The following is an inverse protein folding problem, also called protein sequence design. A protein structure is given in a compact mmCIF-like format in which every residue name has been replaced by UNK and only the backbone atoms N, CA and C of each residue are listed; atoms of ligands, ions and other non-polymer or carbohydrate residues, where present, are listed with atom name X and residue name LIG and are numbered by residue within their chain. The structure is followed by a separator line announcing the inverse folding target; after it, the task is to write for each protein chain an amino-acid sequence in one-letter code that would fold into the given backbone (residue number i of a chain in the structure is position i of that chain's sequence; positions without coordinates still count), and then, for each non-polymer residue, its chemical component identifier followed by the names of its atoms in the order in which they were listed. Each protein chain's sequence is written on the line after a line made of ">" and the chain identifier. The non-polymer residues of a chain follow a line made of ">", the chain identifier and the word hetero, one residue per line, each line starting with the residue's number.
data_IF_859216852639
#
_entry.id   IF_859216852639
#
_cell.length_a   1.000
_cell.length_b   1.000
_cell.length_c   1.000
_cell.angle_alpha   90.00
_cell.angle_beta   90.00
_cell.angle_gamma   90.00
#
_symmetry.space_group_name_H-M   'P 1'
#
loop_
_entity.id
_entity.type
_entity.pdbx_description
1 polymer ?
#
# COMPACT_ATOMS: atom_id res chain seq x y z
N UNK A 1 -30.81 0.86 -14.30
CA UNK A 1 -30.15 0.02 -14.77
C UNK A 1 -29.10 0.17 -15.97
N UNK A 2 -30.06 0.93 -17.20
CA UNK A 2 -29.49 1.47 -18.18
C UNK A 2 -28.46 2.58 -18.40
N UNK A 3 -28.68 3.39 -16.98
CA UNK A 3 -27.42 4.55 -17.50
C UNK A 3 -26.37 4.34 -16.49
N UNK A 4 -26.33 2.91 -15.39
CA UNK A 4 -25.25 2.46 -15.17
C UNK A 4 -24.12 1.21 -15.88
N UNK A 5 -24.97 1.04 -16.91
CA UNK A 5 -24.26 0.27 -17.89
C UNK A 5 -23.29 1.51 -19.34
N UNK A 6 -24.21 2.39 -18.99
CA UNK A 6 -23.50 3.42 -20.09
C UNK A 6 -22.52 3.88 -19.49
N UNK A 7 -22.38 4.62 -18.15
CA UNK A 7 -21.44 4.37 -17.53
C UNK A 7 -20.16 3.49 -17.69
N UNK A 8 -20.75 2.25 -16.97
CA UNK A 8 -19.49 0.92 -17.12
C UNK A 8 -18.85 0.65 -18.36
N UNK A 9 -19.41 1.46 -19.94
CA UNK A 9 -18.77 1.09 -21.14
C UNK A 9 -18.06 2.07 -21.32
N UNK A 10 -18.11 3.67 -20.98
CA UNK A 10 -17.70 4.93 -21.05
C UNK A 10 -16.25 4.19 -19.75
N UNK A 11 -16.29 3.56 -18.88
CA UNK A 11 -14.86 3.30 -17.90
C UNK A 11 -14.17 2.31 -18.21
N UNK A 12 -14.93 0.95 -19.21
CA UNK A 12 -14.26 -0.12 -19.91
C UNK A 12 -13.32 0.58 -21.08
N UNK A 13 -14.02 1.64 -22.23
CA UNK A 13 -12.91 2.19 -23.01
C UNK A 13 -12.14 3.32 -22.33
N UNK A 14 -11.75 3.82 -21.50
CA UNK A 14 -11.08 4.60 -21.38
C UNK A 14 -9.48 4.08 -20.39
N UNK A 15 -9.94 2.34 -19.65
CA UNK A 15 -9.15 1.54 -19.44
C UNK A 15 -7.93 1.45 -19.72
N UNK A 16 -6.74 2.05 -19.45
CA UNK A 16 -5.51 1.57 -20.15
C UNK A 16 -5.02 -0.02 -20.17
N UNK A 17 -4.55 -0.87 -20.78
CA UNK A 17 -4.26 -2.02 -20.75
C UNK A 17 -2.51 -2.36 -21.02
N UNK A 18 -1.99 -1.76 -21.34
CA UNK A 18 -0.63 -1.06 -21.52
C UNK A 18 0.38 -1.98 -21.10
N UNK A 19 -0.22 -1.65 -19.63
CA UNK A 19 0.77 -2.64 -18.36
C UNK A 19 -0.02 -3.07 -17.56
N UNK A 20 -0.74 -4.27 -17.15
CA UNK A 20 -1.33 -5.21 -15.94
C UNK A 20 -0.20 -5.51 -15.13
N UNK A 21 -1.05 -5.00 -13.40
CA UNK A 21 0.05 -5.68 -12.59
C UNK A 21 0.01 -7.09 -12.01
N UNK A 22 1.02 -7.84 -11.94
CA UNK A 22 1.29 -9.39 -11.37
C UNK A 22 -0.01 -9.54 -10.85
N UNK A 23 -0.30 -8.69 -9.48
CA UNK A 23 -1.35 -9.39 -8.68
C UNK A 23 -2.44 -9.67 -8.89
N UNK A 24 -3.08 -9.03 -10.19
CA UNK A 24 -3.86 -9.68 -11.20
C UNK A 24 -3.89 -11.24 -11.72
N UNK A 25 -3.05 -11.67 -11.29
CA UNK A 25 -2.85 -13.36 -11.17
C UNK A 25 -2.74 -14.22 -10.02
N UNK A 26 -2.04 -13.17 -8.89
CA UNK A 26 -2.72 -13.79 -7.48
C UNK A 26 -3.85 -13.92 -6.95
N UNK A 27 -4.86 -13.10 -7.87
CA UNK A 27 -6.30 -12.59 -7.14
C UNK A 27 -7.01 -13.59 -7.34
N UNK A 28 -7.83 -14.77 -6.46
CA UNK A 28 -8.96 -15.44 -7.01
C UNK A 28 -10.11 -15.28 -7.30
N UNK A 29 -10.03 -14.35 -8.88
CA UNK A 29 -11.67 -14.21 -9.24
C UNK A 29 -12.65 -15.10 -8.95
N UNK A 30 -12.50 -15.98 -8.96
CA UNK A 30 -13.80 -17.13 -8.51
C UNK A 30 -14.07 -16.98 -7.41
N UNK A 31 -13.55 -16.44 -6.82
CA UNK A 31 -14.60 -16.17 -5.27
C UNK A 31 -15.59 -15.42 -5.29
N UNK A 32 -16.59 -16.02 -4.02
CA UNK A 32 -17.89 -15.15 -4.38
C UNK A 32 -18.10 -13.68 -3.85
N UNK A 33 -16.75 -13.86 -3.15
CA UNK A 33 -16.57 -12.09 -2.41
C UNK A 33 -14.87 -11.96 -2.23
N UNK A 34 -14.94 -10.52 -3.11
CA UNK A 34 -13.16 -10.76 -2.73
C UNK A 34 -13.35 -9.04 -2.53
N UNK A 35 -12.38 -8.59 -1.77
CA UNK A 35 -11.73 -7.56 -1.48
C UNK A 35 -10.52 -6.77 -1.57
N UNK A 36 -10.28 -5.47 -2.62
CA UNK A 36 -9.05 -5.53 -2.58
C UNK A 36 -8.99 -4.23 -2.06
N UNK A 37 -7.88 -4.41 -1.28
CA UNK A 37 -7.60 -2.97 -0.21
C UNK A 37 -6.05 -2.27 -0.67
N UNK A 38 -6.23 -1.34 -0.13
CA UNK A 38 -4.87 -0.23 -0.18
C UNK A 38 -4.69 1.01 -0.58
N UNK A 39 -3.59 1.67 -0.14
CA UNK A 39 -3.06 3.51 -0.14
C UNK A 39 -3.95 3.85 -1.47
N UNK A 40 -4.85 4.94 -1.49
CA UNK A 40 -4.92 5.45 -2.45
C UNK A 40 -4.28 6.14 -3.41
N UNK A 41 -4.33 5.62 -4.51
CA UNK A 41 -3.24 6.16 -5.68
C UNK A 41 -2.96 4.57 -6.26
N UNK A 42 -3.07 3.80 -5.58
CA UNK A 42 -2.09 2.60 -5.90
C UNK A 42 -2.60 1.60 -7.49
N UNK A 43 -3.91 1.99 -7.69
CA UNK A 43 -4.19 1.64 -8.95
C UNK A 43 -5.15 0.49 -8.93
N UNK A 44 -6.00 0.46 -7.51
CA UNK A 44 -6.45 -0.40 -7.41
C UNK A 44 -7.86 -0.49 -8.09
N UNK A 45 -8.77 0.46 -8.25
CA UNK A 45 -9.76 1.00 -9.04
C UNK A 45 -9.20 0.26 -10.99
N UNK A 46 -8.00 0.78 -11.74
CA UNK A 46 -7.76 0.46 -12.67
C UNK A 46 -7.52 -1.14 -13.04
N UNK A 47 -7.09 -2.13 -11.86
CA UNK A 47 -6.66 -3.09 -11.68
C UNK A 47 -8.22 -3.90 -11.95
N UNK A 48 -9.22 -3.33 -11.06
CA UNK A 48 -10.50 -3.90 -11.63
C UNK A 48 -11.07 -3.72 -12.46
N UNK A 49 -10.88 -2.67 -13.31
CA UNK A 49 -11.43 -2.39 -14.52
C UNK A 49 -10.47 -3.43 -15.70
N UNK A 50 -9.54 -3.45 -15.39
CA UNK A 50 -8.39 -4.26 -16.09
C UNK A 50 -9.35 -5.94 -16.26
N UNK A 51 -9.41 -5.96 -15.46
CA UNK A 51 -9.93 -7.69 -14.92
C UNK A 51 -11.32 -7.76 -15.53
N UNK A 52 -12.40 -6.84 -15.48
CA UNK A 52 -13.55 -6.94 -16.28
C UNK A 52 -13.43 -6.92 -17.87
N UNK A 53 -12.58 -5.80 -18.44
CA UNK A 53 -11.83 -5.74 -19.94
C UNK A 53 -11.32 -7.16 -20.58
N UNK A 54 -10.74 -8.01 -19.70
CA UNK A 54 -10.30 -9.11 -19.95
C UNK A 54 -10.92 -10.45 -20.14
N UNK A 55 -11.33 -10.38 -19.22
CA UNK A 55 -12.67 -11.58 -18.93
C UNK A 55 -13.93 -11.03 -19.47
N UNK A 56 -14.74 -9.98 -20.01
CA UNK A 56 -15.80 -10.22 -20.62
C UNK A 56 -15.93 -9.31 -21.80
N UNK A 57 -16.74 -9.90 -22.72
CA UNK A 57 -16.94 -8.60 -24.15
C UNK A 57 -17.07 -7.40 -24.08
N UNK A 58 -17.11 -6.79 -25.18
CA UNK A 58 -17.57 -5.21 -24.78
C UNK A 58 -18.96 -5.13 -24.99
N UNK A 59 -19.22 -4.35 -24.41
CA UNK A 59 -20.99 -4.40 -24.32
C UNK A 59 -21.83 -5.69 -23.12
N UNK A 60 -21.11 -6.86 -22.74
CA UNK A 60 -21.60 -7.40 -22.00
C UNK A 60 -22.24 -7.07 -20.84
N UNK A 61 -23.64 -7.61 -20.39
CA UNK A 61 -24.24 -7.20 -19.41
C UNK A 61 -24.33 -8.29 -18.50
N UNK A 62 -23.19 -9.09 -17.98
CA UNK A 62 -23.07 -10.06 -17.24
C UNK A 62 -22.37 -9.43 -16.36
N UNK A 63 -21.63 -8.42 -16.73
CA UNK A 63 -20.48 -7.69 -15.68
C UNK A 63 -21.37 -5.98 -15.37
N UNK A 64 -20.65 -6.02 -14.19
CA UNK A 64 -20.97 -4.12 -14.03
C UNK A 64 -19.74 -3.74 -13.01
N UNK A 65 -19.17 -2.51 -13.70
CA UNK A 65 -18.94 -1.70 -12.47
C UNK A 65 -19.58 -0.52 -12.22
N UNK A 66 -19.40 -0.38 -11.17
CA UNK A 66 -19.92 0.90 -10.26
C UNK A 66 -18.77 1.65 -9.05
N UNK A 67 -19.12 2.87 -9.19
CA UNK A 67 -18.21 3.76 -7.86
C UNK A 67 -18.87 3.89 -7.48
N UNK A 68 -19.08 3.39 -6.08
CA UNK A 68 -20.11 3.67 -4.94
C UNK A 68 -20.18 5.37 -4.45
N UNK A 69 -19.19 6.05 -4.78
CA UNK A 69 -19.55 7.61 -4.34
C UNK A 69 -20.34 8.55 -5.31
N UNK A 70 -20.85 7.44 -6.49
CA UNK A 70 -21.83 7.77 -7.61
C UNK A 70 -23.19 8.36 -7.26
N UNK A 71 -23.72 9.82 -7.31
CA UNK A 71 -24.93 10.44 -7.13
C UNK A 71 -25.93 9.21 -7.00
N UNK A 72 -25.93 8.17 -7.81
CA UNK A 72 -26.66 7.00 -8.10
C UNK A 72 -27.51 6.51 -6.36
N UNK A 73 -26.56 6.43 -5.36
CA UNK A 73 -26.55 5.61 -4.44
C UNK A 73 -26.80 6.75 -3.34
N UNK A 74 -26.98 7.73 -3.54
CA UNK A 74 -27.86 8.75 -2.92
C UNK A 74 -29.44 8.55 -2.41
N UNK A 75 -29.75 7.69 -3.53
CA UNK A 75 -31.37 7.44 -3.52
C UNK A 75 -31.77 5.65 -3.77
N UNK A 76 -30.45 5.18 -4.03
CA UNK A 76 -30.59 3.61 -4.22
C UNK A 76 -29.76 3.01 -3.74
N UNK A 77 -30.40 2.03 -3.31
CA UNK A 77 -29.41 0.89 -2.25
C UNK A 77 -28.57 0.01 -3.41
N UNK A 78 -27.37 -0.84 -1.83
CA UNK A 78 -26.61 -1.87 -3.31
C UNK A 78 -27.50 -3.04 -3.47
N UNK A 79 -28.25 -3.67 -2.49
CA UNK A 79 -29.24 -4.77 -2.18
C UNK A 79 -30.42 -4.62 -3.77
N UNK A 80 -30.78 -3.50 -4.05
CA UNK A 80 -31.82 -2.94 -4.91
C UNK A 80 -30.78 -3.20 -6.13
N UNK A 81 -29.69 -2.13 -6.49
CA UNK A 81 -28.87 -2.73 -7.52
C UNK A 81 -28.31 -4.04 -8.05
N UNK A 82 -28.01 -5.05 -7.25
CA UNK A 82 -28.23 -6.17 -7.09
C UNK A 82 -28.88 -7.42 -7.48
N UNK A 83 -30.47 -6.71 -6.82
CA UNK A 83 -31.60 -7.87 -7.35
C UNK A 83 -31.76 -7.47 -8.62
N UNK A 84 -32.04 -6.20 -9.03
CA UNK A 84 -32.07 -5.83 -10.60
C UNK A 84 -30.80 -6.53 -11.81
N UNK A 85 -29.73 -6.43 -11.23
CA UNK A 85 -28.65 -6.51 -12.04
C UNK A 85 -28.76 -8.05 -12.13
N UNK A 86 -28.75 -8.82 -11.19
CA UNK A 86 -29.58 -10.79 -11.34
C UNK A 86 -30.34 -10.66 -12.12
N UNK A 87 -31.68 -10.12 -12.23
CA UNK A 87 -32.97 -10.74 -12.50
C UNK A 87 -32.11 -10.31 -14.27
N UNK A 88 -31.43 -9.31 -14.36
CA UNK A 88 -30.95 -9.03 -16.00
C UNK A 88 -30.15 -10.20 -16.53
N UNK A 89 -29.41 -11.05 -15.21
CA UNK A 89 -29.35 -12.35 -15.74
C UNK A 89 -27.40 -11.40 -15.49
N UNK A 90 -26.86 -10.14 -14.87
CA UNK A 90 -25.55 -10.20 -13.88
C UNK A 90 -25.13 -11.26 -13.45
N UNK A 91 -23.55 -11.76 -13.66
CA UNK A 91 -22.68 -12.78 -12.80
C UNK A 91 -21.39 -11.92 -11.95
N UNK A 92 -21.21 -10.72 -12.62
CA UNK A 92 -20.31 -10.02 -11.87
C UNK A 92 -20.43 -8.53 -11.58
N UNK A 93 -20.76 -8.45 -10.16
CA UNK A 93 -20.48 -7.00 -9.54
C UNK A 93 -19.23 -6.16 -9.01
N UNK A 94 -18.97 -5.85 -9.58
CA UNK A 94 -17.47 -4.83 -9.20
C UNK A 94 -18.40 -3.22 -8.33
N UNK A 95 -18.05 -3.21 -7.21
CA UNK A 95 -18.16 -1.90 -6.63
C UNK A 95 -17.49 -1.15 -5.80
N UNK A 96 -16.67 0.08 -6.41
CA UNK A 96 -15.62 0.42 -6.07
C UNK A 96 -15.37 2.03 -5.04
N UNK A 97 -14.58 2.23 -4.25
CA UNK A 97 -15.29 2.94 -3.33
C UNK A 97 -16.07 2.78 -2.25
N UNK A 98 -16.14 1.05 -2.27
CA UNK A 98 -17.31 0.84 -1.34
C UNK A 98 -17.55 1.30 0.34
N UNK A 99 -16.47 1.67 0.99
CA UNK A 99 -15.98 2.23 1.94
C UNK A 99 -17.34 3.94 2.24
N UNK A 100 -17.58 4.76 1.48
CA UNK A 100 -18.30 5.68 0.61
C UNK A 100 -19.73 5.30 1.32
N UNK A 101 -20.32 4.29 1.26
CA UNK A 101 -21.76 3.69 1.63
C UNK A 101 -21.59 3.37 3.27
N UNK A 102 -22.29 4.13 3.61
CA UNK A 102 -22.17 3.86 5.40
C UNK A 102 -23.03 2.36 5.71
N UNK A 103 -24.51 1.59 4.97
CA UNK A 103 -24.90 0.57 5.61
C UNK A 103 -24.02 -0.41 4.80
N UNK A 104 -22.79 -0.06 3.91
CA UNK A 104 -22.32 -1.09 2.70
C UNK A 104 -22.04 -2.80 3.32
N UNK A 105 -21.24 -2.83 4.84
CA UNK A 105 -21.29 -4.33 4.99
C UNK A 105 -22.19 -5.31 5.47
N UNK A 106 -23.46 -4.20 5.93
CA UNK A 106 -24.60 -5.46 6.27
C UNK A 106 -25.10 -5.72 4.26
N UNK A 107 -25.48 -5.00 3.74
CA UNK A 107 -25.70 -5.00 2.73
C UNK A 107 -25.15 -5.71 1.69
N UNK A 108 -24.04 -6.20 1.63
CA UNK A 108 -22.98 -7.00 1.21
C UNK A 108 -22.96 -8.07 1.79
N UNK A 109 -23.60 -8.33 2.86
CA UNK A 109 -23.63 -9.32 3.78
C UNK A 109 -24.78 -9.87 3.28
N UNK A 110 -26.36 -9.27 3.12
CA UNK A 110 -27.26 -10.00 2.72
C UNK A 110 -27.55 -10.11 0.98
N UNK A 111 -26.67 -8.97 -0.04
CA UNK A 111 -26.17 -9.76 -0.99
C UNK A 111 -25.87 -11.09 -0.73
N UNK A 112 -24.44 -11.22 -0.60
CA UNK A 112 -23.83 -12.32 -0.37
C UNK A 112 -24.67 -13.72 -0.24
N UNK A 113 -25.41 -13.66 0.78
CA UNK A 113 -26.59 -14.93 1.55
C UNK A 113 -27.78 -15.01 0.51
N UNK A 114 -28.19 -13.79 -0.09
CA UNK A 114 -29.07 -13.81 -1.17
C UNK A 114 -29.11 -14.11 -2.60
N UNK A 115 -27.63 -13.96 -3.14
CA UNK A 115 -27.44 -14.24 -4.54
C UNK A 115 -26.06 -15.40 -4.72
N UNK A 116 -26.57 -16.54 -4.23
CA UNK A 116 -25.30 -17.48 -4.19
C UNK A 116 -24.39 -17.55 -5.72
N UNK A 117 -25.11 -17.23 -6.67
CA UNK A 117 -24.36 -16.85 -8.19
C UNK A 117 -23.23 -16.03 -8.59
N UNK A 118 -23.97 -15.08 -8.01
CA UNK A 118 -23.22 -13.35 -7.93
C UNK A 118 -22.11 -13.40 -7.52
N UNK A 119 -21.01 -12.94 -8.22
CA UNK A 119 -19.98 -12.93 -7.50
C UNK A 119 -19.50 -11.28 -7.68
N UNK A 120 -19.56 -10.94 -6.17
CA UNK A 120 -18.91 -9.17 -5.85
C UNK A 120 -17.37 -9.06 -5.51
N UNK A 121 -16.62 -8.34 -6.09
CA UNK A 121 -15.63 -7.40 -5.90
C UNK A 121 -15.69 -6.41 -5.71
N UNK A 122 -14.98 -6.09 -4.49
CA UNK A 122 -15.57 -4.65 -3.46
C UNK A 122 -14.30 -4.27 -3.94
N UNK A 123 -13.78 -2.76 -3.91
CA UNK A 123 -12.59 -1.88 -3.13
C UNK A 123 -12.92 -1.02 -2.28
N UNK A 124 -11.60 -0.73 -1.51
CA UNK A 124 -11.71 0.37 -0.94
C UNK A 124 -10.12 0.95 -0.46
N UNK A 125 -10.00 2.01 0.55
CA UNK A 125 -9.13 2.45 1.23
C UNK A 125 -8.23 1.45 2.38
N UNK A 126 -7.18 1.91 2.85
CA UNK A 126 -6.41 0.84 3.31
C UNK A 126 -7.13 0.73 5.06
N UNK A 127 -8.10 1.96 5.68
CA UNK A 127 -8.55 1.83 6.50
C UNK A 127 -10.06 0.99 6.31
N UNK A 128 -11.00 0.62 5.33
CA UNK A 128 -11.54 -0.85 4.80
C UNK A 128 -12.14 -1.46 5.95
N UNK A 129 -10.42 -1.99 6.45
CA UNK A 129 -10.55 -3.20 7.82
C UNK A 129 -11.19 -3.03 8.93
N UNK A 130 -11.09 -1.75 9.19
CA UNK A 130 -11.79 -0.80 10.49
C UNK A 130 -13.10 -0.70 10.63
N UNK A 131 -13.87 -0.44 9.42
CA UNK A 131 -15.14 -0.54 9.18
C UNK A 131 -15.69 -1.97 9.52
N UNK A 132 -15.36 -3.20 8.99
CA UNK A 132 -15.84 -4.25 8.86
C UNK A 132 -16.21 -5.06 10.05
N UNK A 133 -15.83 -3.97 11.22
CA UNK A 133 -16.82 -4.49 12.57
C UNK A 133 -17.78 -4.92 12.91
N UNK A 134 -18.59 -4.50 12.24
CA UNK A 134 -20.08 -4.27 12.58
C UNK A 134 -20.69 -5.98 11.68
N UNK A 135 -20.46 -6.16 10.51
CA UNK A 135 -20.74 -7.19 10.09
C UNK A 135 -19.99 -8.75 9.54
N UNK A 136 -20.37 -9.97 10.04
CA UNK A 136 -19.52 -11.25 9.82
C UNK A 136 -19.04 -11.74 8.15
N UNK A 137 -18.22 -10.28 7.88
CA UNK A 137 -17.87 -10.94 6.62
C UNK A 137 -16.31 -11.45 6.28
N UNK A 138 -15.91 -11.69 7.62
CA UNK A 138 -14.72 -12.15 7.72
C UNK A 138 -14.30 -13.77 7.22
N UNK A 139 -15.60 -14.27 7.65
CA UNK A 139 -15.40 -16.14 6.55
C UNK A 139 -15.93 -15.72 5.13
N UNK A 140 -16.66 -15.10 4.64
CA UNK A 140 -16.97 -14.53 3.02
C UNK A 140 -16.46 -14.00 1.93
N UNK A 141 -15.89 -12.91 2.86
CA UNK A 141 -14.50 -11.89 1.58
C UNK A 141 -13.11 -12.72 1.51
N UNK A 142 -12.47 -12.73 0.47
CA UNK A 142 -11.30 -13.05 0.26
C UNK A 142 -10.44 -11.46 0.25
N UNK A 143 -9.87 -11.19 1.22
CA UNK A 143 -9.44 -9.83 1.60
C UNK A 143 -7.87 -9.97 0.41
N UNK A 144 -7.65 -9.05 -0.31
CA UNK A 144 -6.30 -8.85 -1.18
C UNK A 144 -5.50 -7.26 -0.66
N UNK A 145 -4.13 -6.94 -0.40
CA UNK A 145 -3.97 -5.98 -0.29
C UNK A 145 -3.17 -5.20 -1.75
N UNK A 146 -3.32 -4.16 -2.03
CA UNK A 146 -2.37 -3.76 -3.28
C UNK A 146 -1.49 -2.59 -2.66
N UNK A 147 -0.53 -2.78 -2.92
CA UNK A 147 0.68 -1.57 -2.47
C UNK A 147 0.99 -0.98 -3.69
N UNK A 148 1.66 -0.05 -3.34
CA UNK A 148 2.29 1.01 -4.49
C UNK A 148 2.85 0.08 -5.32
N UNK A 149 3.78 0.39 -6.14
CA UNK A 149 4.24 -0.28 -7.44
C UNK A 149 5.91 -0.35 -6.85
N UNK A 150 6.37 -1.87 -6.40
CA UNK A 150 7.64 -1.78 -6.31
C UNK A 150 8.65 -1.30 -7.11
N UNK A 151 10.04 -1.55 -6.68
CA UNK A 151 11.03 -1.51 -7.71
C UNK A 151 11.63 -2.36 -8.80
N UNK A 152 10.62 -3.44 -9.11
CA UNK A 152 10.55 -4.19 -10.22
C UNK A 152 9.01 -3.74 -11.19
N UNK A 153 8.44 -3.23 -10.48
CA UNK A 153 7.35 -3.35 -11.42
C UNK A 153 7.49 -1.95 -11.84
N UNK A 154 8.35 -0.66 -11.23
CA UNK A 154 8.74 0.58 -11.47
C UNK A 154 9.37 0.29 -12.89
N UNK A 155 10.35 -0.27 -12.65
CA UNK A 155 10.86 -1.14 -14.31
C UNK A 155 10.46 -1.52 -15.32
N UNK A 156 9.31 -2.14 -15.27
CA UNK A 156 8.43 -2.44 -16.24
C UNK A 156 7.50 -1.12 -16.94
N UNK A 157 6.74 -0.36 -15.82
CA UNK A 157 6.21 0.46 -15.83
C UNK A 157 7.00 1.57 -16.81
N UNK A 158 8.38 2.19 -16.35
CA UNK A 158 9.40 3.00 -17.13
C UNK A 158 10.35 3.02 -18.18
N UNK A 159 10.24 1.62 -18.41
CA UNK A 159 11.34 1.20 -19.23
C UNK A 159 10.76 -0.31 -19.98
N UNK A 160 9.58 -0.72 -19.99
CA UNK A 160 9.29 -1.84 -19.93
C UNK A 160 10.26 -3.24 -20.00
N UNK A 161 10.88 -2.93 -18.96
CA UNK A 161 11.33 -4.35 -18.31
C UNK A 161 10.43 -5.00 -17.68
N UNK A 162 10.79 -6.35 -18.10
CA UNK A 162 9.39 -6.95 -17.55
C UNK A 162 10.44 -7.99 -16.73
N UNK A 163 10.29 -8.51 -15.60
CA UNK A 163 11.55 -9.18 -14.46
C UNK A 163 10.64 -9.56 -13.34
N UNK A 164 11.20 -11.24 -13.76
CA UNK A 164 10.11 -11.98 -12.18
C UNK A 164 10.33 -11.83 -10.81
N UNK A 165 9.41 -12.11 -10.07
CA UNK A 165 9.22 -11.79 -8.37
C UNK A 165 10.22 -12.87 -8.11
N UNK A 166 11.24 -11.67 -6.85
CA UNK A 166 12.24 -13.05 -6.46
C UNK A 166 11.55 -13.38 -4.50
N UNK A 167 11.68 -14.73 -4.18
CA UNK A 167 11.55 -14.56 -2.73
C UNK A 167 12.42 -14.22 -1.71
N UNK A 168 12.13 -13.89 -0.61
CA UNK A 168 13.34 -13.47 0.17
C UNK A 168 14.21 -14.29 0.38
N UNK A 169 14.72 -16.05 0.51
CA UNK A 169 15.26 -16.54 0.50
C UNK A 169 16.07 -16.91 -0.74
N UNK A 170 15.55 -16.63 -2.42
CA UNK A 170 16.44 -16.62 -2.66
C UNK A 170 16.96 -15.19 -3.46
N UNK A 171 16.39 -13.66 -3.04
CA UNK A 171 17.39 -12.69 -2.86
C UNK A 171 18.48 -12.97 -1.78
N UNK A 172 18.26 -13.86 -0.35
CA UNK A 172 19.96 -14.07 0.31
C UNK A 172 20.64 -15.34 -0.28
N UNK A 173 19.96 -16.17 -0.86
CA UNK A 173 20.55 -17.06 -1.62
C UNK A 173 21.44 -17.05 -2.59
N UNK A 174 20.81 -16.28 -3.27
CA UNK A 174 21.15 -16.46 -4.79
C UNK A 174 21.23 -14.58 -5.53
N UNK A 175 22.03 -13.77 -4.74
CA UNK A 175 21.66 -12.40 -4.80
C UNK A 175 23.04 -12.04 -6.02
N UNK A 176 23.61 -12.67 -6.70
CA UNK A 176 24.86 -12.66 -7.73
C UNK A 176 23.71 -12.83 -9.26
N UNK A 177 23.02 -13.67 -9.11
CA UNK A 177 21.68 -14.37 -10.66
C UNK A 177 21.11 -12.81 -10.59
N UNK A 178 20.03 -12.38 -9.76
CA UNK A 178 19.30 -11.18 -9.50
C UNK A 178 20.21 -10.11 -9.75
N UNK A 179 21.50 -9.89 -9.70
CA UNK A 179 22.09 -8.44 -9.86
C UNK A 179 22.34 -8.69 -11.56
N UNK A 180 23.04 -9.57 -11.82
CA UNK A 180 23.37 -10.29 -13.52
C UNK A 180 22.37 -9.81 -14.49
N UNK A 181 20.71 -10.53 -14.02
CA UNK A 181 19.64 -10.55 -14.90
C UNK A 181 19.23 -8.75 -14.70
N UNK A 182 19.30 -8.08 -13.42
CA UNK A 182 18.76 -6.65 -13.64
C UNK A 182 19.94 -5.79 -14.63
N UNK A 183 21.36 -5.73 -14.40
CA UNK A 183 22.24 -4.97 -14.86
C UNK A 183 22.40 -5.76 -16.30
N UNK A 184 22.03 -6.51 -16.62
CA UNK A 184 22.00 -7.21 -18.48
C UNK A 184 20.31 -6.28 -19.12
N UNK A 185 19.72 -5.63 -18.46
CA UNK A 185 18.87 -4.79 -18.84
C UNK A 185 18.66 -3.39 -18.42
N UNK A 186 19.29 -2.59 -17.19
CA UNK A 186 19.28 -1.44 -16.83
C UNK A 186 20.51 -1.24 -16.12
N UNK A 187 20.83 -0.23 -16.13
CA UNK A 187 21.41 0.69 -15.14
C UNK A 187 21.20 0.11 -13.55
N UNK A 188 20.83 -0.21 -12.46
CA UNK A 188 20.55 -0.47 -11.38
C UNK A 188 20.40 0.71 -10.72
N UNK A 189 21.00 1.38 -9.88
CA UNK A 189 21.71 2.11 -9.67
C UNK A 189 21.15 3.54 -9.66
N UNK A 190 20.97 4.00 -10.93
CA UNK A 190 20.23 4.95 -11.35
C UNK A 190 18.95 5.09 -11.65
N UNK A 191 18.43 3.77 -12.42
CA UNK A 191 16.83 3.15 -11.92
C UNK A 191 16.31 3.14 -10.89
N UNK A 192 17.34 3.10 -9.40
CA UNK A 192 17.14 2.84 -8.19
C UNK A 192 16.73 3.83 -7.57
N UNK A 193 17.40 5.63 -8.16
CA UNK A 193 17.89 6.78 -7.57
C UNK A 193 16.07 7.00 -8.13
N UNK A 194 15.95 6.57 -9.29
CA UNK A 194 14.56 7.38 -9.83
C UNK A 194 13.32 6.86 -8.89
N UNK A 195 13.51 5.80 -8.62
CA UNK A 195 12.31 4.64 -8.25
C UNK A 195 12.21 5.82 -6.84
N UNK A 196 12.90 5.66 -6.13
CA UNK A 196 13.13 6.49 -5.02
C UNK A 196 12.23 7.98 -4.79
N UNK A 197 12.60 8.60 -5.10
CA UNK A 197 11.75 9.83 -6.14
C UNK A 197 10.60 9.70 -6.40
N UNK A 198 10.13 9.12 -7.45
CA UNK A 198 8.94 8.68 -8.47
C UNK A 198 8.29 7.61 -8.50
N UNK A 199 8.75 6.56 -8.18
CA UNK A 199 8.40 4.97 -8.51
C UNK A 199 7.30 4.35 -7.70
N UNK A 200 6.85 4.94 -6.80
CA UNK A 200 5.87 4.64 -6.07
C UNK A 200 4.27 4.22 -6.32
N UNK A 201 4.18 5.77 -7.01
CA UNK A 201 2.59 6.12 -7.08
C UNK A 201 2.38 5.62 -9.09
N UNK A 202 1.44 5.16 -9.31
CA UNK A 202 1.41 4.41 -10.72
C UNK A 202 0.85 6.43 -11.47
N UNK A 203 0.32 6.77 -10.81
CA UNK A 203 -0.63 8.24 -11.23
C UNK A 203 0.72 9.11 -11.60
N UNK A 204 1.70 8.50 -11.62
CA UNK A 204 2.86 9.87 -11.62
C UNK A 204 3.09 9.51 -13.72
N UNK A 205 2.56 8.44 -13.85
CA UNK A 205 2.17 8.60 -15.15
C UNK A 205 1.38 8.93 -16.30
N UNK A 206 0.59 9.55 -15.52
CA UNK A 206 -0.82 10.23 -16.14
C UNK A 206 -0.74 11.53 -16.01
N UNK A 207 0.23 12.75 -15.21
CA UNK A 207 0.92 14.07 -15.30
C UNK A 207 2.27 14.03 -14.57
N UNK A 208 3.35 13.88 -14.75
CA UNK A 208 4.49 14.17 -14.28
C UNK A 208 4.95 15.23 -13.53
N UNK A 209 4.23 16.40 -14.27
CA UNK A 209 4.41 17.65 -13.64
C UNK A 209 3.97 17.96 -12.19
N UNK A 210 2.35 17.75 -11.82
CA UNK A 210 2.31 17.84 -11.02
C UNK A 210 1.90 16.50 -9.97
N UNK A 211 3.31 15.90 -10.18
CA UNK A 211 3.09 14.19 -9.70
C UNK A 211 3.26 14.51 -7.79
N UNK A 212 3.62 15.68 -7.00
CA UNK A 212 3.89 15.87 -5.49
C UNK A 212 2.56 16.02 -5.31
N UNK A 213 1.93 17.34 -5.93
CA UNK A 213 1.03 18.01 -5.49
C UNK A 213 -0.07 17.39 -5.63
N UNK A 214 -0.40 16.17 -6.50
CA UNK A 214 -0.87 15.07 -6.42
C UNK A 214 -1.19 14.08 -5.30
N UNK A 215 0.13 13.92 -4.67
CA UNK A 215 0.84 12.74 -3.31
C UNK A 215 -0.32 13.88 -2.30
N UNK A 216 0.27 15.20 -2.44
CA UNK A 216 -0.58 16.15 -1.74
C UNK A 216 -2.02 16.08 -1.35
N UNK A 217 -2.33 16.37 -2.41
CA UNK A 217 -3.77 16.65 -2.42
C UNK A 217 -4.22 15.10 -2.02
N UNK A 218 -3.83 13.46 -2.06
CA UNK A 218 -4.08 12.35 -1.64
C UNK A 218 -3.82 12.29 -0.10
N UNK A 219 -3.09 13.54 0.11
CA UNK A 219 -2.85 12.53 1.84
C UNK A 219 -3.52 14.09 2.25
N UNK A 220 -4.31 14.66 2.18
CA UNK A 220 -4.51 16.04 2.62
C UNK A 220 -6.39 15.20 2.20
N UNK A 221 -6.71 15.01 1.41
CA UNK A 221 -7.63 13.93 1.66
C UNK A 221 -8.03 12.69 2.34
N UNK A 222 -6.99 11.84 2.58
CA UNK A 222 -6.77 10.86 3.87
C UNK A 222 -7.35 11.53 4.98
N UNK A 223 -6.22 12.63 5.14
CA UNK A 223 -6.56 13.24 6.87
C UNK A 223 -7.65 14.49 7.33
N UNK A 224 -8.56 14.75 6.30
CA UNK A 224 -9.65 15.50 6.25
C UNK A 224 -10.58 15.37 5.89
N UNK A 225 -10.60 14.03 5.39
CA UNK A 225 -12.14 13.06 5.12
C UNK A 225 -12.26 11.93 5.51
N UNK A 226 -11.40 11.00 5.16
CA UNK A 226 -11.56 9.64 5.03
C UNK A 226 -10.88 9.62 6.77
N UNK A 227 -10.30 9.95 7.56
CA UNK A 227 -10.09 9.87 8.92
C UNK A 227 -10.64 9.89 9.60
N UNK A 228 -11.37 11.48 9.59
CA UNK A 228 -12.69 11.78 9.95
C UNK A 228 -13.76 10.81 10.43
N UNK A 229 -14.07 10.53 9.15
CA UNK A 229 -15.39 9.50 8.56
C UNK A 229 -14.96 8.45 9.26
N UNK A 230 -13.87 7.72 9.88
CA UNK A 230 -13.81 6.22 10.00
C UNK A 230 -13.41 5.91 11.81
N UNK A 231 -12.77 7.16 11.89
CA UNK A 231 -12.49 7.50 13.55
C UNK A 231 -13.05 8.49 14.35
N UNK A 232 -14.20 9.00 13.37
CA UNK A 232 -14.80 9.69 14.42
C UNK A 232 -13.98 11.08 14.70
N UNK A 233 -13.08 11.80 14.09
CA UNK A 233 -11.95 12.55 14.78
C UNK A 233 -12.65 13.80 14.18
N UNK A 234 -12.63 14.76 15.33
CA UNK A 234 -13.20 16.25 15.11
C UNK A 234 -12.02 16.88 14.20
N UNK A 235 -12.94 17.32 12.91
CA UNK A 235 -12.39 18.08 11.57
C UNK A 235 -11.35 19.49 12.71
N UNK A 236 -11.80 19.94 13.05
CA UNK A 236 -10.36 20.87 13.95
C UNK A 236 -9.33 20.19 14.88
N UNK A 237 -8.81 18.87 14.67
CA UNK A 237 -8.25 17.90 14.69
C UNK A 237 -6.89 17.63 13.89
N UNK A 238 -7.53 17.77 12.56
CA UNK A 238 -6.95 17.19 11.29
C UNK A 238 -5.89 18.21 10.91
N UNK A 239 -5.54 19.18 11.49
CA UNK A 239 -4.64 20.42 11.22
C UNK A 239 -3.46 20.01 12.33
N UNK A 240 -3.58 19.21 13.55
CA UNK A 240 -2.92 18.89 14.60
C UNK A 240 -2.46 17.67 13.76
N UNK A 241 -2.95 16.79 13.01
CA UNK A 241 -2.64 15.69 12.56
C UNK A 241 -1.60 15.90 11.53
N UNK A 242 -1.91 16.83 10.81
CA UNK A 242 -1.17 17.46 9.38
C UNK A 242 0.50 17.86 10.37
N UNK A 243 0.77 18.54 10.99
CA UNK A 243 1.47 18.79 12.01
C UNK A 243 2.21 17.88 12.59
N UNK A 244 1.79 16.51 13.06
CA UNK A 244 2.27 15.14 13.48
C UNK A 244 3.11 15.24 12.50
N UNK A 245 2.28 14.71 11.15
CA UNK A 245 3.35 14.19 10.13
C UNK A 245 3.90 14.55 9.18
N UNK A 246 4.00 15.91 9.57
CA UNK A 246 5.26 17.02 8.70
C UNK A 246 6.09 16.72 9.86
N UNK A 247 6.02 17.13 11.36
CA UNK A 247 7.04 16.80 12.43
C UNK A 247 8.10 15.12 11.93
N UNK A 248 7.22 14.53 12.02
CA UNK A 248 7.87 12.97 11.43
C UNK A 248 8.64 13.37 10.27
N UNK A 249 8.23 13.31 8.84
CA UNK A 249 8.57 13.71 8.04
C UNK A 249 10.27 14.69 7.78
N UNK A 250 10.04 15.39 8.72
CA UNK A 250 11.38 16.57 9.11
C UNK A 250 12.56 15.95 10.25
N UNK A 251 12.27 14.52 10.50
CA UNK A 251 13.46 14.19 11.64
C UNK A 251 13.85 12.70 11.25
N UNK A 252 15.03 12.59 11.30
CA UNK A 252 15.42 11.47 11.41
C UNK A 252 15.09 10.48 12.28
N UNK A 253 14.62 9.06 11.69
CA UNK A 253 14.28 8.28 12.70
C UNK A 253 14.87 8.07 14.04
N UNK A 254 14.70 8.30 15.46
CA UNK A 254 15.14 8.22 16.15
C UNK A 254 14.20 6.93 17.28
N UNK A 255 14.83 6.30 18.10
CA UNK A 255 13.91 6.26 19.31
C UNK A 255 12.75 6.99 20.14
N UNK A 256 11.55 7.31 19.35
CA UNK A 256 10.19 7.39 19.64
C UNK A 256 10.16 8.47 20.76
N UNK A 257 10.26 9.44 21.25
CA UNK A 257 9.90 10.06 22.20
C UNK A 257 8.38 10.85 21.93
N UNK A 258 7.46 10.31 22.77
CA UNK A 258 5.97 10.74 22.36
C UNK A 258 5.99 11.87 23.22
N UNK A 259 6.77 11.92 24.61
CA UNK A 259 6.38 13.45 25.25
C UNK A 259 7.33 14.53 24.24
N UNK A 260 8.60 15.05 23.17
CA UNK A 260 8.86 15.57 22.54
C UNK A 260 7.71 15.79 21.15
N UNK A 261 7.67 14.39 20.57
CA UNK A 261 6.24 14.81 19.76
C UNK A 261 4.52 15.32 20.32
N UNK A 262 4.32 15.36 21.13
CA UNK A 262 3.44 16.29 22.07
C UNK A 262 3.68 17.56 22.33
N UNK A 263 4.76 18.30 22.40
CA UNK A 263 5.42 19.29 23.02
C UNK A 263 5.64 20.01 21.55
N UNK A 264 6.15 19.26 20.53
CA UNK A 264 6.20 19.92 19.05
C UNK A 264 4.79 20.08 18.46
N UNK A 265 4.12 19.24 18.84
CA UNK A 265 2.86 19.24 18.34
C UNK A 265 1.47 20.12 18.60
N UNK A 266 1.85 20.90 20.34
CA UNK A 266 0.78 20.80 20.94
C UNK A 266 -0.65 19.81 21.14
N UNK A 267 0.35 18.45 21.43
CA UNK A 267 -1.16 17.75 22.02
C UNK A 267 -1.17 17.00 23.09
N UNK A 268 -2.06 16.27 23.69
CA UNK A 268 -1.36 15.41 24.61
C UNK A 268 -0.89 14.00 24.33
N UNK A 269 -0.11 12.89 25.20
CA UNK A 269 0.42 12.24 24.74
C UNK A 269 -0.32 11.01 24.26
N UNK A 270 -1.48 10.74 24.66
CA UNK A 270 -2.47 9.78 24.74
C UNK A 270 -2.97 10.23 23.20
N UNK A 271 -3.41 11.51 22.62
CA UNK A 271 -3.62 11.75 22.00
C UNK A 271 -2.32 11.86 20.06
N UNK A 272 -2.11 12.39 20.67
CA UNK A 272 -0.37 11.55 19.43
C UNK A 272 -0.09 9.98 19.56
N UNK A 273 -0.11 8.82 20.37
CA UNK A 273 -0.74 7.81 19.82
C UNK A 273 -1.82 7.24 19.52
N UNK A 274 -2.64 7.77 19.27
CA UNK A 274 -3.93 7.46 18.74
C UNK A 274 -3.56 7.95 17.52
N UNK A 275 -2.96 9.17 16.92
CA UNK A 275 -3.38 9.39 15.76
C UNK A 275 -2.15 8.86 15.28
N UNK A 276 -0.67 8.69 15.52
CA UNK A 276 0.38 7.82 15.17
C UNK A 276 -0.43 6.30 14.90
N UNK A 277 -1.31 5.98 15.75
CA UNK A 277 -2.03 4.60 15.25
C UNK A 277 -3.26 4.57 13.56
N UNK A 278 -3.56 5.70 13.91
CA UNK A 278 -4.74 6.06 13.07
C UNK A 278 -3.65 6.74 11.22
N UNK A 279 -2.52 6.84 11.81
CA UNK A 279 -1.70 7.48 10.18
C UNK A 279 -1.32 6.13 9.79
N UNK A 280 -0.65 5.04 10.61
CA UNK A 280 -0.52 3.94 10.21
C UNK A 280 -1.61 2.96 9.54
N UNK A 281 -2.56 3.04 9.65
CA UNK A 281 -3.72 2.34 10.12
C UNK A 281 -3.74 3.06 8.46
N UNK A 282 -3.96 3.89 8.17
CA UNK A 282 -4.13 4.88 6.61
C UNK A 282 -3.08 4.60 5.70
N UNK A 283 -2.03 4.06 5.99
CA UNK A 283 -0.46 3.65 5.34
C UNK A 283 0.09 4.77 4.97
N UNK A 284 -0.05 6.15 5.76
CA UNK A 284 0.95 7.11 5.71
C UNK A 284 2.08 6.86 6.48
N UNK A 285 2.45 6.26 7.81
CA UNK A 285 3.41 5.71 8.26
C UNK A 285 3.40 4.55 8.63
N UNK A 286 4.92 3.68 8.80
CA UNK A 286 4.57 2.11 9.50
C UNK A 286 5.69 2.91 10.85
N UNK A 287 4.87 2.05 11.80
CA UNK A 287 5.21 1.84 13.09
C UNK A 287 5.86 0.61 13.56
N UNK A 288 6.92 0.56 13.92
CA UNK A 288 7.71 -0.44 14.49
C UNK A 288 8.02 -1.08 15.49
N UNK A 289 7.96 -2.00 16.17
CA UNK A 289 7.85 -2.37 17.32
C UNK A 289 8.91 -3.58 17.56
N UNK A 290 9.56 -3.60 18.15
CA UNK A 290 10.89 -4.35 18.76
C UNK A 290 10.43 -5.95 19.37
N UNK A 291 8.36 -6.32 19.56
CA UNK A 291 8.09 -7.51 19.90
C UNK A 291 6.77 -6.95 19.32
N UNK A 292 6.04 -8.01 18.30
CA UNK A 292 4.75 -7.79 17.82
C UNK A 292 3.69 -8.25 18.49
N UNK A 293 4.32 -8.62 20.40
CA UNK A 293 3.35 -9.31 20.85
C UNK A 293 1.80 -8.22 21.27
N UNK A 294 1.06 -8.61 21.20
CA UNK A 294 -0.28 -7.93 21.32
C UNK A 294 0.09 -6.99 22.68
N UNK A 295 0.45 -7.11 23.67
CA UNK A 295 0.76 -6.60 24.86
C UNK A 295 1.42 -5.38 24.35
N UNK A 296 2.74 -5.56 23.88
CA UNK A 296 3.17 -4.29 23.15
C UNK A 296 3.19 -3.52 22.05
N UNK A 297 2.47 -3.89 21.02
CA UNK A 297 1.77 -2.90 20.04
C UNK A 297 0.60 -2.31 21.14
N UNK A 298 0.49 -2.19 21.99
CA UNK A 298 -0.83 -1.46 22.55
C UNK A 298 0.55 -0.10 23.39
N UNK A 299 1.60 -0.33 23.26
CA UNK A 299 2.36 1.01 24.18
C UNK A 299 2.84 1.61 22.59
N UNK A 300 3.51 2.65 23.31
CA UNK A 300 4.19 3.53 22.19
C UNK A 300 4.97 2.23 21.03
N UNK A 301 5.55 3.10 19.98
CA UNK A 301 6.44 2.14 18.64
C UNK A 301 7.69 2.14 19.26
N UNK A 302 8.45 1.91 18.73
CA UNK A 302 10.08 1.99 18.99
C UNK A 302 10.75 2.88 18.02
N UNK A 303 10.04 2.64 16.76
CA UNK A 303 10.65 3.84 15.31
C UNK A 303 9.27 3.95 14.56
N UNK A 304 9.44 5.36 13.72
CA UNK A 304 8.31 5.66 13.28
C UNK A 304 8.78 5.63 12.09
N UNK A 305 8.46 5.36 10.54
CA UNK A 305 8.80 5.59 9.19
C UNK A 305 7.61 6.12 8.49
N UNK A 306 8.03 7.03 8.03
CA UNK A 306 6.73 7.59 6.63
C UNK A 306 6.99 6.56 5.27
N UNK A 307 5.48 6.06 5.36
CA UNK A 307 5.31 4.73 4.33
C UNK A 307 5.88 4.46 3.15
N UNK A 308 6.77 5.50 2.19
CA UNK A 308 6.96 5.10 1.70
C UNK A 308 7.79 6.44 0.49
N UNK A 309 9.13 6.51 0.37
CA UNK A 309 9.77 7.77 -0.20
C UNK A 309 9.63 8.68 -0.40
N UNK A 310 8.44 8.44 -1.97
CA UNK A 310 7.57 9.15 -2.58
C UNK A 310 6.58 10.05 -1.52
N UNK A 311 6.00 9.65 -0.81
CA UNK A 311 5.19 10.78 0.51
C UNK A 311 6.29 11.54 1.08
N UNK A 312 7.49 10.82 1.14
CA UNK A 312 8.29 11.74 2.31
C UNK A 312 8.88 12.89 1.26
N UNK A 313 9.46 12.89 -0.20
CA UNK A 313 9.68 13.68 -0.83
C UNK A 313 8.19 14.85 -1.23
N UNK A 314 7.45 14.25 -0.67
CA UNK A 314 6.35 15.10 -1.37
C UNK A 314 5.84 16.18 0.29
N UNK A 315 6.39 15.60 1.42
CA UNK A 315 6.10 16.53 2.84
C UNK A 315 7.43 17.17 3.51
N UNK A 316 9.09 16.52 3.23
CA UNK A 316 9.98 16.86 3.88
C UNK A 316 10.48 17.84 2.76
N UNK A 317 10.99 18.55 3.58
CA UNK A 317 11.30 20.66 3.42
C UNK A 317 12.51 19.98 2.15
N UNK A 318 13.57 19.30 2.42
CA UNK A 318 15.02 18.70 1.69
C UNK A 318 14.70 17.03 1.17
N UNK A 319 13.47 16.46 1.37
CA UNK A 319 13.68 14.98 0.57
C UNK A 319 13.59 14.29 1.91
N UNK A 320 14.13 14.12 2.79
CA UNK A 320 14.39 13.38 3.78
C UNK A 320 16.01 12.88 4.15
N UNK A 321 16.55 13.01 4.98
CA UNK A 321 18.08 12.36 5.24
C UNK A 321 18.50 10.90 4.13
N UNK A 322 19.25 10.56 3.78
CA UNK A 322 19.72 9.51 2.67
C UNK A 322 19.54 8.33 3.62
N UNK A 323 19.57 8.46 4.94
CA UNK A 323 19.95 6.84 5.35
C UNK A 323 18.43 7.00 5.89
N UNK A 324 17.39 7.82 6.29
CA UNK A 324 16.26 7.62 6.72
C UNK A 324 15.10 7.08 4.77
N UNK A 325 15.99 7.51 3.38
CA UNK A 325 14.89 7.00 2.48
C UNK A 325 15.71 5.72 2.42
N UNK A 326 16.82 5.25 2.62
CA UNK A 326 16.85 3.70 2.68
C UNK A 326 16.20 2.91 3.62
N UNK A 327 16.20 3.08 5.02
CA UNK A 327 15.24 2.24 5.61
C UNK A 327 13.97 2.33 5.42
N UNK A 328 13.07 3.75 5.06
CA UNK A 328 11.73 3.63 4.95
C UNK A 328 11.29 2.48 3.37
N UNK A 329 12.21 2.66 2.39
CA UNK A 329 12.26 1.71 0.93
C UNK A 329 11.81 0.41 1.55
N UNK A 330 13.55 -0.08 2.55
CA UNK A 330 13.54 -1.23 3.16
C UNK A 330 12.06 -1.49 3.70
N UNK A 331 11.55 -0.83 4.77
CA UNK A 331 10.30 -1.12 5.83
C UNK A 331 9.26 -1.25 4.80
N UNK A 332 9.12 -0.63 3.53
CA UNK A 332 7.72 -0.31 2.62
C UNK A 332 8.05 -1.55 1.64
N UNK A 333 9.28 -2.29 1.70
CA UNK A 333 8.91 -3.17 0.37
C UNK A 333 8.84 -4.76 1.65
N UNK A 334 9.78 -4.89 2.20
CA UNK A 334 9.59 -6.26 3.18
C UNK A 334 8.29 -6.35 4.13
N UNK A 335 7.49 -5.13 4.76
CA UNK A 335 6.56 -5.16 5.11
C UNK A 335 5.06 -5.55 4.05
N UNK A 336 5.31 -5.52 2.67
CA UNK A 336 4.51 -6.54 1.78
C UNK A 336 4.11 -7.93 2.33
N UNK A 337 4.89 -8.51 2.38
CA UNK A 337 5.26 -9.95 2.50
C UNK A 337 5.70 -10.76 3.85
N UNK A 338 6.24 -9.48 4.59
CA UNK A 338 7.33 -10.54 6.03
C UNK A 338 6.85 -9.10 6.84
N UNK A 339 6.82 -10.19 8.46
CA UNK A 339 6.75 -9.12 9.34
C UNK A 339 8.25 -8.36 9.51
N UNK A 340 8.05 -7.43 9.83
CA UNK A 340 9.38 -6.61 10.04
C UNK A 340 8.94 -5.55 11.65
N UNK A 341 10.27 -6.07 12.56
CA UNK A 341 10.45 -5.96 13.92
C UNK A 341 11.69 -4.80 13.70
N UNK A 342 11.55 -3.88 14.99
CA UNK A 342 13.01 -3.15 15.08
C UNK A 342 13.97 -4.03 15.78
N UNK A 343 15.34 -4.17 15.74
CA UNK A 343 16.50 -4.45 15.41
C UNK A 343 16.98 -4.52 16.95
N UNK A 344 16.92 -3.13 17.24
CA UNK A 344 17.61 -2.52 18.51
C UNK A 344 18.67 -2.62 18.62
N UNK A 345 19.18 -3.28 19.36
CA UNK A 345 21.19 -3.22 19.16
C UNK A 345 21.83 -3.75 18.41
N UNK A 346 20.80 -4.80 17.59
CA UNK A 346 21.25 -6.04 16.50
C UNK A 346 20.97 -5.59 15.23
N UNK A 347 21.18 -4.60 14.70
CA UNK A 347 20.87 -4.35 13.50
C UNK A 347 19.49 -3.51 13.75
N UNK A 348 19.32 -2.82 12.03
CA UNK A 348 17.90 -1.90 11.97
C UNK A 348 16.90 -2.31 11.90
N UNK A 349 16.44 -3.63 11.63
CA UNK A 349 15.67 -4.40 11.12
C UNK A 349 15.50 -6.00 11.30
N UNK A 350 14.79 -6.91 12.14
CA UNK A 350 14.74 -8.39 12.33
C UNK A 350 13.10 -8.70 11.29
N UNK A 351 13.31 -9.73 10.22
CA UNK A 351 12.94 -10.37 9.31
C UNK A 351 12.37 -11.33 9.64
N UNK A 352 10.62 -11.51 9.65
CA UNK A 352 10.47 -13.00 10.06
C UNK A 352 10.75 -13.34 11.30
N UNK A 353 11.46 -12.55 12.54
CA UNK A 353 11.96 -13.00 13.87
C UNK A 353 13.00 -13.77 13.66
N UNK A 354 13.68 -13.94 12.36
CA UNK A 354 14.80 -14.53 12.51
C UNK A 354 15.94 -14.25 12.03
N UNK A 355 15.77 -13.43 10.42
CA UNK A 355 16.72 -12.51 9.39
C UNK A 355 17.45 -11.56 9.96
N UNK A 356 18.43 -11.18 10.85
CA UNK A 356 18.65 -9.80 11.14
C UNK A 356 18.94 -8.91 9.47
N UNK A 357 18.66 -7.50 9.55
CA UNK A 357 19.35 -7.03 8.00
C UNK A 357 19.97 -5.40 8.97
N UNK A 358 20.67 -4.60 8.30
CA UNK A 358 21.27 -3.81 8.48
C UNK A 358 21.04 -2.84 7.18
N UNK A 359 20.73 -1.44 7.48
CA UNK A 359 21.20 -0.74 6.02
C UNK A 359 21.99 0.40 5.94
N UNK A 360 23.00 0.43 5.23
CA UNK A 360 23.16 1.79 4.67
C UNK A 360 23.86 1.92 2.98
N UNK A 361 24.60 2.80 3.38
CA UNK A 361 25.84 3.25 1.98
C UNK A 361 26.69 1.98 1.92
N UNK A 362 27.16 2.54 0.78
CA UNK A 362 28.02 1.66 -0.06
C UNK A 362 29.48 1.03 0.85
N UNK A 363 29.76 1.51 1.90
CA UNK A 363 30.75 1.64 3.23
C UNK A 363 30.05 1.29 4.14
N UNK A 364 29.05 0.72 4.52
CA UNK A 364 28.47 0.12 5.59
C UNK A 364 28.83 -1.33 5.99
N UNK A 365 29.36 -1.38 6.98
CA UNK A 365 30.23 -2.99 7.41
C UNK A 365 29.20 -3.66 8.50
N UNK A 366 30.17 -4.48 8.99
CA UNK A 366 28.80 -5.45 9.48
C UNK A 366 29.33 -5.44 10.99
N UNK A 367 29.62 -4.33 11.63
CA UNK A 367 30.13 -4.00 13.06
C UNK A 367 28.67 -4.28 14.42
N UNK A 368 27.78 -4.01 13.43
CA UNK A 368 26.91 -4.25 14.95
C UNK A 368 26.02 -5.58 14.03
N UNK A 369 26.43 -6.30 13.47
CA UNK A 369 25.43 -7.97 13.13
C UNK A 369 26.49 -8.97 13.30
N UNK A 370 27.77 -8.68 13.99
CA UNK A 370 29.20 -9.53 13.42
C UNK A 370 28.79 -11.27 13.91
N UNK A 371 28.06 -11.13 15.24
CA UNK A 371 28.03 -12.23 16.04
C UNK A 371 27.15 -13.01 15.70
N UNK A 372 26.28 -11.99 14.74
CA UNK A 372 25.01 -13.11 14.72
C UNK A 372 25.25 -14.46 13.36
N UNK A 373 24.22 -15.42 13.34
CA UNK A 373 24.36 -16.05 12.14
C UNK A 373 23.12 -15.63 10.88
N UNK A 374 22.40 -15.59 11.09
CA UNK A 374 21.32 -15.21 10.18
C UNK A 374 21.21 -13.55 10.07
N UNK A 375 22.34 -12.53 9.36
CA UNK A 375 22.34 -11.34 9.30
C UNK A 375 23.40 -11.09 8.10
N UNK A 376 22.82 -10.27 7.20
CA UNK A 376 23.01 -9.37 5.96
C UNK A 376 22.81 -8.11 6.42
N UNK A 377 23.60 -7.22 5.11
CA UNK A 377 23.65 -6.05 5.41
C UNK A 377 23.64 -5.59 3.54
N UNK A 378 22.34 -4.57 3.69
CA UNK A 378 21.38 -4.01 2.72
C UNK A 378 21.96 -2.69 2.34
N UNK A 379 23.35 -2.78 1.38
CA UNK A 379 24.03 -1.85 1.25
C UNK A 379 23.36 -0.99 -0.32
N UNK A 380 22.80 0.31 -0.30
CA UNK A 380 22.64 0.97 -1.46
C UNK A 380 23.85 2.05 -1.71
N UNK A 381 24.57 1.91 -3.37
CA UNK A 381 25.29 2.41 -4.34
C UNK A 381 26.09 1.41 -4.22
N UNK A 382 26.20 0.12 -4.22
CA UNK A 382 26.23 -0.85 -4.55
C UNK A 382 25.32 -1.75 -6.29
N UNK A 383 26.17 -2.14 -6.83
CA UNK A 383 25.19 -3.13 -8.17
C UNK A 383 25.59 -4.60 -7.95
N UNK A 384 26.70 -5.13 -7.29
CA UNK A 384 26.57 -6.61 -6.77
C UNK A 384 27.05 -6.64 -5.01
N UNK A 385 26.38 -7.88 -4.59
CA UNK A 385 26.35 -8.10 -3.76
C UNK A 385 28.62 -8.95 -3.48
N UNK A 386 28.76 -8.76 -1.75
CA UNK A 386 29.87 -8.87 -1.25
C UNK A 386 29.92 -9.22 -0.31
N UNK A 387 29.93 -11.22 -0.59
CA UNK A 387 29.08 -12.06 0.69
C UNK A 387 27.98 -11.64 1.38
N UNK A 388 27.83 -11.86 2.53
CA UNK A 388 26.40 -10.93 2.88
C UNK A 388 26.14 -9.48 2.99
N UNK A 389 26.59 -8.68 2.22
CA UNK A 389 26.25 -7.51 2.21
C UNK A 389 25.56 -7.69 0.22
N UNK A 390 24.41 -6.86 0.38
CA UNK A 390 23.61 -7.67 -0.88
C UNK A 390 23.12 -5.97 -0.97
N UNK A 391 23.06 -5.55 -2.58
CA UNK A 391 22.48 -4.50 -3.28
C UNK A 391 21.37 -4.04 -2.58
N UNK A 392 21.13 -3.06 -1.73
CA UNK A 392 19.38 -2.45 -1.18
C UNK A 392 18.36 -2.56 -2.68
N UNK A 393 18.48 -2.52 -3.11
CA UNK A 393 17.49 -2.41 -4.21
C UNK A 393 16.68 -3.73 -4.87
N UNK A 394 18.01 -4.46 -4.87
CA UNK A 394 16.80 -6.39 -4.39
C UNK A 394 15.92 -6.50 -3.86
N UNK A 395 15.42 -5.45 -2.63
CA UNK A 395 14.54 -5.79 -1.84
C UNK A 395 12.84 -5.10 -2.43
N UNK A 396 13.28 -4.29 -4.04
CA UNK A 396 12.21 -4.28 -4.62
C UNK A 396 11.78 -4.94 -5.57
N UNK A 397 12.22 -6.72 -5.42
CA UNK A 397 11.74 -7.58 -6.23
C UNK A 397 10.80 -8.28 -5.75
N UNK A 398 10.67 -8.07 -4.07
CA UNK A 398 10.02 -8.93 -3.66
C UNK A 398 8.39 -9.61 -3.87
N UNK A 399 7.88 -8.45 -4.67
CA UNK A 399 6.76 -8.17 -5.52
C UNK A 399 6.49 -7.77 -6.89
#
# INVERSE_FOLDING_TARGET
>A
MDSLFAKHAIYMAETPMDIIRDTMNDIQWDARLLSIKGPKGVGKTTLLKQFLKLNYPPGSRKCLYCSVDSIYFSTHSLLDLADEFVKMGGERLVLDEIHKYEHWSAEIKEIYDLYPRLKVAISGSSLLQILNGDADLSRRCVPYHLQGLSFREFLRFEKGIDLPVWKWEDILARPWELCQLVKSKCYPLACFADYLKRGYYPFYYDNPSTYFTSIENVLNYIIDFELPQVRKVDIANTRKMKSLLYVLANQVPFLVDISNLAAKTGMERNTVLAYLKYLDEAKLIHLLYSDLSSVKKMQKPDKIYIDNTNLLNAIANNGGDIGTVREIFAVNQLSYAHKVEYGKKNGDFLVDSTTTIEIGGKDKGFKQIADLSDSYVFADGIEFPDGAKIPLWTLGFLY
#
